data_IF_443795824733
#
_entry.id   IF_443795824733
#
_cell.length_a   1.000
_cell.length_b   1.000
_cell.length_c   1.000
_cell.angle_alpha   90.00
_cell.angle_beta   90.00
_cell.angle_gamma   90.00
#
_symmetry.space_group_name_H-M   'P 1'
#
loop_
_entity.id
_entity.type
_entity.pdbx_description
1 polymer ?
#
# COMPACT_ATOMS: atom_id res chain seq x y z
N UNK A 1 -62.94 16.38 -33.29
CA UNK A 1 -61.89 17.76 -33.74
C UNK A 1 -60.19 17.74 -33.81
N UNK A 2 -59.89 16.78 -34.90
CA UNK A 2 -59.21 17.55 -36.00
C UNK A 2 -57.82 18.19 -35.42
N UNK A 3 -56.78 17.68 -36.03
CA UNK A 3 -55.52 18.74 -35.79
C UNK A 3 -55.63 19.16 -37.33
N UNK A 4 -54.79 20.30 -36.98
CA UNK A 4 -53.52 20.31 -38.13
C UNK A 4 -52.31 20.30 -37.57
N UNK A 5 -50.83 19.41 -38.20
CA UNK A 5 -50.31 18.86 -38.87
C UNK A 5 -49.62 20.25 -39.54
N UNK A 6 -48.31 20.15 -39.90
CA UNK A 6 -47.36 20.81 -40.98
C UNK A 6 -46.59 22.00 -40.72
N UNK A 7 -45.61 22.52 -41.12
CA UNK A 7 -44.50 22.02 -41.93
C UNK A 7 -43.22 22.93 -41.32
N UNK A 8 -41.72 21.84 -41.75
CA UNK A 8 -40.76 21.90 -41.99
C UNK A 8 -39.81 23.65 -42.07
N UNK A 9 -38.42 23.47 -41.46
CA UNK A 9 -37.65 23.40 -42.25
C UNK A 9 -36.24 22.82 -41.61
N UNK A 10 -35.69 22.56 -42.52
CA UNK A 10 -34.18 21.82 -42.69
C UNK A 10 -32.88 22.65 -42.46
N UNK A 11 -32.15 22.74 -41.87
CA UNK A 11 -30.95 23.45 -42.26
C UNK A 11 -29.97 22.10 -42.20
N UNK A 12 -29.45 22.04 -42.94
CA UNK A 12 -27.99 21.01 -42.68
C UNK A 12 -26.83 21.87 -42.44
N UNK A 13 -26.33 21.32 -41.35
CA UNK A 13 -24.62 22.17 -41.86
C UNK A 13 -23.72 21.02 -40.78
N UNK A 14 -23.96 19.65 -41.60
CA UNK A 14 -22.60 18.13 -41.79
C UNK A 14 -21.15 19.12 -41.82
N UNK A 15 -20.27 19.72 -40.88
CA UNK A 15 -18.74 19.86 -40.51
C UNK A 15 -18.29 18.33 -40.35
N UNK A 16 -18.00 17.29 -41.66
CA UNK A 16 -17.44 16.72 -42.23
C UNK A 16 -15.76 17.57 -41.01
N UNK A 17 -15.66 17.42 -40.06
CA UNK A 17 -14.12 17.47 -39.91
C UNK A 17 -13.50 15.70 -40.07
N UNK A 18 -13.20 15.73 -41.50
CA UNK A 18 -12.06 14.81 -41.41
C UNK A 18 -10.90 14.64 -40.33
N UNK A 19 -11.38 14.47 -39.71
CA UNK A 19 -10.30 13.86 -38.36
C UNK A 19 -9.38 12.95 -39.04
N UNK A 20 -7.94 12.88 -39.52
CA UNK A 20 -7.03 11.66 -39.64
C UNK A 20 -6.87 10.97 -38.69
N UNK A 21 -7.57 10.13 -37.95
CA UNK A 21 -7.67 9.43 -36.71
C UNK A 21 -6.39 8.65 -37.52
N UNK A 22 -5.33 8.99 -37.21
CA UNK A 22 -4.08 7.74 -37.82
C UNK A 22 -4.22 6.71 -36.57
N UNK A 23 -4.26 5.37 -36.57
CA UNK A 23 -4.44 4.60 -36.11
C UNK A 23 -3.05 4.12 -35.94
N UNK A 24 -1.82 4.60 -35.64
CA UNK A 24 -0.89 3.85 -34.97
C UNK A 24 -1.14 3.04 -34.56
N UNK A 25 -1.05 1.27 -34.74
CA UNK A 25 -0.58 0.22 -34.48
C UNK A 25 0.57 0.26 -33.64
N UNK A 26 0.15 0.82 -31.94
CA UNK A 26 0.81 0.35 -30.96
C UNK A 26 1.32 -0.73 -31.25
N UNK A 27 2.69 -1.57 -31.96
CA UNK A 27 3.08 -2.77 -31.71
C UNK A 27 3.33 -2.81 -30.12
N UNK A 28 2.50 -3.72 -29.87
CA UNK A 28 2.24 -4.13 -28.89
C UNK A 28 3.59 -4.74 -27.82
N UNK A 29 3.91 -4.21 -27.51
CA UNK A 29 5.11 -4.13 -26.75
C UNK A 29 5.23 -6.02 -26.26
N UNK A 30 5.92 -6.94 -27.39
CA UNK A 30 6.05 -8.23 -26.84
C UNK A 30 6.51 -8.53 -25.47
N UNK A 31 5.87 -8.88 -24.42
CA UNK A 31 6.17 -9.22 -23.02
C UNK A 31 7.40 -10.19 -23.57
N UNK A 32 8.15 -9.90 -22.81
CA UNK A 32 9.43 -11.20 -22.73
C UNK A 32 8.61 -12.48 -22.36
N UNK A 33 9.24 -13.11 -22.74
CA UNK A 33 8.59 -14.52 -22.01
C UNK A 33 9.00 -14.91 -20.56
N UNK A 34 8.01 -15.40 -19.78
CA UNK A 34 8.36 -15.80 -18.48
C UNK A 34 10.03 -16.01 -18.33
N UNK A 35 10.77 -15.86 -17.82
CA UNK A 35 11.98 -16.79 -17.16
C UNK A 35 11.81 -17.62 -15.85
N UNK A 36 11.73 -18.67 -16.18
CA UNK A 36 11.63 -19.60 -15.56
C UNK A 36 13.27 -20.01 -15.18
N UNK A 37 12.92 -20.13 -13.67
CA UNK A 37 14.99 -21.02 -13.16
C UNK A 37 14.26 -22.24 -12.04
N UNK A 38 15.08 -22.79 -12.76
CA UNK A 38 15.24 -24.46 -12.42
C UNK A 38 16.44 -24.79 -11.59
N UNK A 39 16.17 -25.25 -10.33
CA UNK A 39 17.42 -25.57 -9.35
C UNK A 39 16.82 -26.75 -9.10
N UNK A 40 18.29 -28.16 -9.23
CA UNK A 40 18.41 -29.56 -8.89
C UNK A 40 18.93 -29.87 -7.87
N UNK A 41 18.63 -30.78 -6.80
CA UNK A 41 18.96 -31.11 -5.87
C UNK A 41 18.76 -32.75 -5.35
N UNK A 42 19.42 -33.41 -4.85
CA UNK A 42 19.36 -34.76 -4.40
C UNK A 42 18.45 -35.01 -3.25
N UNK A 43 18.72 -34.10 -2.06
CA UNK A 43 17.99 -33.92 -1.36
C UNK A 43 17.82 -33.02 -0.65
N UNK A 44 16.75 -32.54 0.36
CA UNK A 44 16.64 -31.12 1.34
C UNK A 44 15.59 -31.53 2.19
N UNK A 45 16.63 -30.97 3.31
CA UNK A 45 15.89 -30.80 4.68
C UNK A 45 15.92 -30.02 4.80
N UNK A 46 14.43 -28.95 5.55
CA UNK A 46 14.27 -27.67 6.25
C UNK A 46 13.91 -28.33 7.34
N UNK A 47 15.10 -27.86 8.17
CA UNK A 47 14.91 -28.04 9.51
C UNK A 47 14.27 -26.55 10.16
N UNK A 48 15.22 -25.77 9.85
CA UNK A 48 14.98 -24.63 10.40
C UNK A 48 14.03 -23.25 9.42
N UNK A 49 13.86 -21.93 9.54
CA UNK A 49 12.91 -21.34 8.79
C UNK A 49 14.45 -20.70 7.89
N UNK A 50 13.78 -20.85 6.10
CA UNK A 50 14.29 -20.54 5.15
C UNK A 50 13.66 -19.97 4.34
N UNK A 51 13.77 -19.25 3.09
CA UNK A 51 13.30 -18.78 2.41
C UNK A 51 13.84 -19.24 1.36
N UNK A 52 12.77 -19.25 -0.02
CA UNK A 52 13.22 -19.52 -1.04
C UNK A 52 12.62 -18.35 -2.25
N UNK A 53 14.16 -17.72 -2.72
CA UNK A 53 13.76 -16.67 -3.12
C UNK A 53 14.77 -16.85 -4.66
N UNK A 54 14.80 -16.11 -5.49
CA UNK A 54 15.26 -16.03 -6.65
C UNK A 54 15.78 -17.45 -7.27
N UNK A 55 15.13 -18.76 -6.98
CA UNK A 55 15.98 -20.09 -6.72
C UNK A 55 17.31 -20.20 -6.04
N UNK A 56 16.93 -19.68 -4.94
CA UNK A 56 18.04 -19.90 -3.65
C UNK A 56 17.11 -20.62 -2.69
N UNK A 57 17.20 -21.25 -1.71
CA UNK A 57 17.12 -21.45 -0.33
C UNK A 57 17.95 -20.85 0.78
N UNK A 58 17.52 -20.00 1.05
CA UNK A 58 18.48 -19.08 1.84
C UNK A 58 18.21 -18.74 3.84
N UNK A 59 18.83 -18.49 4.41
CA UNK A 59 18.71 -18.59 6.00
C UNK A 59 18.09 -16.99 5.38
N UNK A 60 17.61 -16.43 6.53
CA UNK A 60 16.89 -15.30 6.82
C UNK A 60 18.23 -13.65 6.77
N UNK A 61 19.50 -13.95 6.69
CA UNK A 61 20.03 -12.77 6.75
C UNK A 61 20.58 -12.75 5.21
N UNK A 62 20.99 -13.76 4.71
CA UNK A 62 21.49 -14.16 3.50
C UNK A 62 20.05 -13.57 2.50
N UNK A 63 19.11 -13.64 2.72
CA UNK A 63 17.40 -13.45 2.05
C UNK A 63 17.55 -11.86 2.26
N UNK A 64 18.03 -11.39 3.03
CA UNK A 64 17.73 -10.09 3.12
C UNK A 64 18.89 -9.43 2.40
N UNK A 65 20.08 -9.85 2.01
CA UNK A 65 21.08 -9.43 1.46
C UNK A 65 20.70 -9.88 0.04
N UNK A 66 20.17 -10.25 -0.14
CA UNK A 66 19.80 -10.44 -1.90
C UNK A 66 18.83 -9.88 -1.78
N UNK A 67 18.18 -9.45 -1.09
CA UNK A 67 16.68 -8.67 -1.24
C UNK A 67 17.18 -7.27 -1.49
N UNK A 68 18.24 -6.89 -0.73
CA UNK A 68 19.04 -5.24 -1.21
C UNK A 68 19.50 -5.50 -2.44
N UNK A 69 20.85 -6.63 -2.74
CA UNK A 69 21.13 -6.39 -4.00
C UNK A 69 19.99 -6.51 -5.29
N UNK A 70 19.30 -7.00 -5.16
CA UNK A 70 17.93 -7.05 -5.84
C UNK A 70 17.86 -5.48 -6.38
N UNK A 71 17.33 -5.10 -5.58
CA UNK A 71 17.01 -3.55 -5.19
C UNK A 71 17.46 -2.75 -5.79
N UNK A 72 19.17 -2.82 -5.60
CA UNK A 72 20.08 -2.04 -5.58
C UNK A 72 20.77 -1.81 -7.57
N UNK A 73 19.98 -3.56 -8.14
CA UNK A 73 20.24 -3.56 -9.28
C UNK A 73 19.01 -2.83 -10.20
N UNK A 74 17.90 -2.45 -8.88
CA UNK A 74 16.79 -2.66 -10.43
C UNK A 74 16.07 -3.54 -11.02
N UNK A 75 16.92 -4.76 -10.54
CA UNK A 75 16.31 -6.45 -11.36
C UNK A 75 14.99 -6.50 -10.75
N UNK A 76 13.73 -7.14 -12.04
CA UNK A 76 13.07 -7.72 -11.56
C UNK A 76 12.93 -9.36 -11.17
N UNK A 77 12.75 -9.67 -9.93
CA UNK A 77 12.38 -10.66 -9.11
C UNK A 77 11.85 -11.84 -9.88
N UNK A 78 12.38 -12.49 -10.48
CA UNK A 78 12.28 -14.58 -11.28
C UNK A 78 10.84 -14.84 -10.73
N UNK A 79 9.10 -14.26 -11.08
CA UNK A 79 7.96 -15.23 -10.25
C UNK A 79 8.18 -16.32 -10.90
N UNK A 80 8.09 -17.12 -11.99
CA UNK A 80 8.03 -18.54 -11.84
C UNK A 80 9.69 -19.39 -11.50
N UNK A 81 9.45 -20.59 -10.17
CA UNK A 81 10.67 -21.22 -9.65
C UNK A 81 10.51 -22.77 -9.57
N UNK A 82 11.06 -23.21 -10.30
CA UNK A 82 11.01 -25.10 -10.40
C UNK A 82 12.14 -25.28 -9.49
N UNK A 83 11.69 -26.29 -8.63
CA UNK A 83 12.81 -26.95 -7.91
C UNK A 83 12.64 -28.77 -8.08
N UNK A 84 13.45 -29.12 -8.69
CA UNK A 84 13.33 -30.64 -8.63
C UNK A 84 14.30 -31.06 -7.64
N UNK A 85 13.98 -32.29 -7.26
CA UNK A 85 14.85 -33.18 -6.00
C UNK A 85 14.51 -34.32 -5.66
N UNK A 86 15.18 -35.43 -5.32
CA UNK A 86 14.63 -36.94 -5.16
C UNK A 86 13.76 -36.81 -3.92
N UNK A 87 14.26 -36.77 -2.73
CA UNK A 87 13.64 -36.22 -1.44
C UNK A 87 13.58 -35.04 -0.78
N UNK A 88 12.09 -33.95 -0.40
CA UNK A 88 11.78 -33.19 0.22
C UNK A 88 11.23 -33.36 1.67
N UNK A 89 12.10 -32.81 3.14
CA UNK A 89 12.15 -33.13 4.40
C UNK A 89 11.48 -31.80 4.99
N UNK A 90 10.89 -31.78 5.57
CA UNK A 90 10.17 -30.54 6.24
C UNK A 90 10.19 -30.80 7.55
N UNK A 91 10.90 -30.87 8.56
CA UNK A 91 11.17 -31.79 9.87
C UNK A 91 10.07 -30.62 10.51
N UNK A 92 10.01 -30.72 12.10
CA UNK A 92 9.30 -30.68 12.74
C UNK A 92 9.63 -29.00 13.26
N UNK A 93 9.03 -27.80 12.78
CA UNK A 93 9.09 -26.51 13.33
C UNK A 93 10.43 -26.00 11.91
N UNK A 94 10.78 -26.64 11.05
CA UNK A 94 11.15 -26.03 9.84
C UNK A 94 10.18 -25.03 9.09
N UNK A 95 10.29 -24.42 8.63
CA UNK A 95 9.39 -23.38 7.74
C UNK A 95 10.32 -22.58 6.74
N UNK A 96 9.50 -23.07 5.39
CA UNK A 96 9.70 -22.77 3.81
C UNK A 96 8.91 -21.52 3.47
N UNK A 97 9.40 -20.68 3.44
CA UNK A 97 8.85 -19.10 3.08
C UNK A 97 9.03 -18.94 1.45
N UNK A 98 8.18 -18.52 0.90
CA UNK A 98 7.93 -18.73 -0.39
C UNK A 98 8.16 -16.97 -1.14
N UNK A 99 7.53 -16.35 -0.16
CA UNK A 99 6.96 -15.33 -1.28
C UNK A 99 5.49 -14.72 -2.31
N UNK A 100 5.83 -14.19 -3.16
CA UNK A 100 4.39 -13.76 -4.06
C UNK A 100 5.10 -14.87 -5.60
N UNK A 101 5.81 -16.04 -4.96
CA UNK A 101 6.33 -16.65 -5.89
C UNK A 101 5.29 -17.68 -6.48
N UNK A 102 5.70 -18.31 -8.19
CA UNK A 102 5.29 -19.26 -8.20
C UNK A 102 6.01 -20.53 -8.29
N UNK A 103 5.98 -21.14 -7.18
CA UNK A 103 6.73 -22.33 -7.00
C UNK A 103 6.18 -23.61 -7.62
N UNK A 104 6.92 -24.35 -8.60
CA UNK A 104 6.94 -25.62 -8.72
C UNK A 104 7.87 -26.96 -8.41
N UNK A 105 7.64 -27.15 -7.18
CA UNK A 105 8.64 -28.76 -6.81
C UNK A 105 8.02 -30.04 -7.00
N UNK A 106 9.30 -30.27 -7.69
CA UNK A 106 8.91 -31.54 -7.97
C UNK A 106 9.82 -32.64 -7.55
N UNK A 107 9.53 -33.64 -6.81
CA UNK A 107 10.12 -34.37 -6.22
C UNK A 107 9.56 -36.21 -6.03
N UNK A 108 10.56 -37.32 -5.92
CA UNK A 108 9.85 -38.51 -6.06
C UNK A 108 9.60 -39.02 -4.53
N UNK A 109 9.88 -38.44 -3.30
CA UNK A 109 9.05 -38.41 -1.67
C UNK A 109 9.47 -37.10 -0.93
N UNK A 110 8.58 -36.70 -1.00
CA UNK A 110 8.23 -35.63 0.10
C UNK A 110 7.39 -35.59 1.61
N UNK A 111 8.33 -35.60 2.41
CA UNK A 111 8.10 -35.80 4.16
C UNK A 111 7.92 -34.85 4.77
N UNK A 112 6.99 -34.73 5.90
CA UNK A 112 6.27 -33.62 6.34
C UNK A 112 6.41 -34.03 8.05
N UNK A 113 7.11 -33.47 8.62
CA UNK A 113 6.81 -33.82 10.72
C UNK A 113 6.47 -32.87 10.86
N UNK A 114 5.23 -32.08 10.21
CA UNK A 114 4.53 -30.95 10.94
C UNK A 114 5.09 -30.22 10.97
N UNK A 115 6.14 -29.86 10.00
CA UNK A 115 6.79 -28.63 9.48
C UNK A 115 5.65 -27.29 8.35
N UNK A 116 6.15 -26.61 7.99
CA UNK A 116 5.63 -25.27 7.43
C UNK A 116 5.73 -25.01 6.32
N UNK A 117 4.99 -24.38 5.37
CA UNK A 117 5.19 -23.57 4.01
C UNK A 117 4.15 -22.71 3.93
N UNK A 118 4.66 -21.34 4.19
CA UNK A 118 4.28 -20.02 4.10
C UNK A 118 3.95 -19.15 3.23
N UNK A 119 3.59 -18.43 2.55
CA UNK A 119 4.01 -17.39 1.37
C UNK A 119 4.20 -16.37 2.51
N UNK A 120 4.07 -15.91 3.33
CA UNK A 120 4.59 -14.22 3.94
C UNK A 120 4.72 -14.83 5.73
N UNK A 121 5.66 -13.88 6.47
CA UNK A 121 5.55 -14.04 7.92
C UNK A 121 4.27 -13.72 7.83
N UNK A 122 3.67 -13.64 9.38
CA UNK A 122 2.59 -13.36 10.07
C UNK A 122 1.90 -12.05 9.79
N UNK A 123 3.19 -10.99 9.65
CA UNK A 123 3.27 -9.59 10.11
C UNK A 123 3.76 -9.01 8.87
N UNK A 124 4.13 -9.31 7.96
CA UNK A 124 4.74 -8.29 6.51
C UNK A 124 3.90 -7.39 5.90
N UNK A 125 4.36 -6.54 6.29
CA UNK A 125 3.82 -5.04 5.25
C UNK A 125 4.67 -4.59 4.53
N UNK A 126 3.83 -4.10 3.35
CA UNK A 126 4.51 -3.16 2.19
C UNK A 126 4.84 -2.10 2.94
N UNK A 127 5.82 -1.61 1.84
CA UNK A 127 6.09 -0.01 2.45
C UNK A 127 5.24 0.69 1.61
N UNK A 128 4.96 2.13 2.99
CA UNK A 128 4.64 2.84 2.54
C UNK A 128 4.03 3.33 1.05
N UNK A 129 2.88 3.64 0.94
CA UNK A 129 2.13 3.51 -0.38
C UNK A 129 2.43 2.58 -1.28
N UNK A 130 2.43 1.71 -0.69
CA UNK A 130 2.21 0.21 -1.70
C UNK A 130 1.30 -0.61 -1.47
N UNK A 131 0.79 -0.98 -2.51
CA UNK A 131 -0.26 -2.44 -2.30
C UNK A 131 0.54 -3.53 -1.81
N UNK A 132 -0.32 -4.44 -1.27
CA UNK A 132 0.21 -5.75 -0.23
C UNK A 132 0.82 -7.13 -1.56
N UNK A 133 1.44 -7.40 -1.58
CA UNK A 133 2.05 -8.39 -2.80
C UNK A 133 1.06 -9.67 -2.16
N UNK A 134 0.40 -10.78 -3.32
CA UNK A 134 -0.42 -11.44 -3.19
C UNK A 134 -0.04 -12.64 -2.94
N UNK A 135 0.06 -13.86 -2.12
CA UNK A 135 0.64 -15.22 -1.72
C UNK A 135 1.26 -16.24 -2.86
N UNK A 136 1.30 -15.90 -4.27
CA UNK A 136 1.97 -16.62 -5.84
C UNK A 136 1.21 -17.64 -5.52
N UNK A 137 1.65 -18.84 -6.00
CA UNK A 137 1.26 -20.53 -5.99
C UNK A 137 2.45 -21.16 -5.69
N UNK A 138 1.97 -22.57 -4.73
CA UNK A 138 2.69 -23.44 -4.45
C UNK A 138 1.79 -25.11 -5.14
N UNK A 139 2.80 -25.27 -6.29
CA UNK A 139 2.36 -26.42 -7.00
C UNK A 139 3.55 -27.63 -6.18
N UNK A 140 2.76 -28.46 -5.65
CA UNK A 140 3.75 -30.04 -5.31
C UNK A 140 3.39 -30.86 -6.62
N UNK A 141 4.40 -31.79 -7.37
CA UNK A 141 4.09 -32.63 -7.49
C UNK A 141 5.24 -33.97 -6.98
N UNK A 142 4.75 -35.19 -6.96
CA UNK A 142 5.19 -36.01 -6.16
C UNK A 142 5.07 -37.31 -6.43
N UNK A 143 5.82 -38.54 -6.18
CA UNK A 143 5.44 -39.45 -6.04
C UNK A 143 5.40 -40.21 -4.94
N UNK A 144 5.77 -39.66 -3.82
CA UNK A 144 4.89 -40.29 -2.44
C UNK A 144 5.02 -39.13 -1.51
N UNK A 145 3.47 -38.87 -0.75
CA UNK A 145 4.21 -37.96 0.31
C UNK A 145 3.55 -38.76 1.43
N UNK A 146 4.31 -38.86 2.70
CA UNK A 146 4.44 -38.70 4.11
C UNK A 146 3.95 -37.91 5.20
N UNK A 147 3.00 -38.00 6.35
CA UNK A 147 2.64 -37.27 7.73
C UNK A 147 2.34 -36.06 7.69
N UNK A 148 2.34 -34.98 8.54
CA UNK A 148 1.72 -33.85 8.41
C UNK A 148 2.13 -32.57 8.08
N UNK A 149 1.74 -32.05 7.48
CA UNK A 149 2.29 -30.51 6.39
C UNK A 149 1.10 -29.54 6.65
N UNK A 150 1.78 -28.18 7.27
CA UNK A 150 0.95 -26.66 7.53
C UNK A 150 1.22 -25.96 6.30
N UNK A 151 0.31 -25.94 5.80
CA UNK A 151 0.45 -24.48 5.02
C UNK A 151 0.07 -23.40 5.06
N UNK A 152 0.42 -22.45 5.06
CA UNK A 152 -0.08 -20.99 5.69
C UNK A 152 0.01 -19.99 4.48
N UNK A 153 -1.17 -19.69 3.66
CA UNK A 153 -0.79 -18.80 2.32
C UNK A 153 -2.00 -17.49 2.77
N UNK A 154 -0.99 -16.65 2.78
CA UNK A 154 -0.96 -15.48 3.16
C UNK A 154 -0.75 -14.29 1.97
N UNK A 155 -1.64 -13.46 2.50
CA UNK A 155 -0.83 -12.01 1.55
C UNK A 155 -0.61 -10.96 2.11
N UNK A 156 0.29 -10.55 1.45
CA UNK A 156 0.87 -9.42 2.45
C UNK A 156 -0.28 -7.95 2.92
N UNK A 157 0.27 -7.55 4.08
CA UNK A 157 -0.86 -6.48 4.76
C UNK A 157 -0.09 -4.95 3.48
N UNK A 158 -0.87 -4.42 3.29
CA UNK A 158 -1.10 -2.83 2.80
C UNK A 158 -0.10 -2.03 3.28
N UNK A 159 0.68 -1.30 2.83
CA UNK A 159 1.48 0.11 2.93
C UNK A 159 0.09 0.97 3.61
N UNK A 160 1.22 2.16 4.48
CA UNK A 160 0.43 2.91 5.35
C UNK A 160 0.11 4.43 3.56
N UNK A 161 -1.05 4.79 4.12
CA UNK A 161 -1.58 5.48 2.96
C UNK A 161 -0.94 7.20 2.88
N UNK A 162 -0.82 8.13 2.45
CA UNK A 162 0.17 8.94 1.74
C UNK A 162 -0.09 9.95 3.04
N UNK A 163 0.63 10.75 3.57
CA UNK A 163 0.26 11.96 4.24
C UNK A 163 -0.31 13.09 3.87
N UNK A 164 -0.71 13.40 3.95
CA UNK A 164 -1.98 15.13 3.47
C UNK A 164 -0.62 15.96 3.63
N UNK A 165 -1.15 16.76 2.37
CA UNK A 165 0.19 17.83 1.79
C UNK A 165 0.58 18.47 2.72
N UNK A 166 1.12 19.07 2.90
CA UNK A 166 1.79 20.21 3.71
C UNK A 166 0.80 21.59 3.28
N UNK A 167 0.14 22.10 4.45
CA UNK A 167 0.24 23.05 4.47
C UNK A 167 0.18 24.39 3.20
N UNK A 168 -0.47 24.71 2.85
CA UNK A 168 -0.16 25.99 1.43
C UNK A 168 -0.48 27.36 2.00
N UNK A 169 -0.45 28.68 1.09
CA UNK A 169 -0.75 29.81 1.50
C UNK A 169 -2.20 30.17 1.64
N UNK A 170 -3.18 28.97 0.75
CA UNK A 170 -4.26 28.72 0.94
C UNK A 170 -5.12 28.47 1.78
N UNK A 171 -4.34 27.82 2.46
CA UNK A 171 -4.76 27.09 4.05
C UNK A 171 -4.67 28.61 5.38
N UNK A 172 -3.56 29.17 4.99
CA UNK A 172 -3.59 30.46 6.01
C UNK A 172 -4.28 31.33 6.46
N UNK A 173 -4.84 31.64 7.61
CA UNK A 173 -5.76 32.83 8.06
C UNK A 173 -5.24 33.90 7.31
N UNK A 174 -6.23 34.81 7.30
CA UNK A 174 -6.03 36.14 6.86
C UNK A 174 -5.62 36.89 7.89
N UNK A 175 -4.52 37.89 7.08
CA UNK A 175 -4.04 39.02 7.99
C UNK A 175 -5.03 40.44 8.24
N UNK A 176 -5.29 40.51 9.45
CA UNK A 176 -5.91 42.16 9.62
C UNK A 176 -4.79 43.42 9.81
N UNK A 177 -5.10 43.71 9.31
CA UNK A 177 -3.92 45.44 9.35
C UNK A 177 -4.99 46.60 10.05
N UNK A 178 -5.81 46.41 10.49
CA UNK A 178 -7.20 47.48 10.96
C UNK A 178 -5.89 47.85 12.45
N UNK A 179 -5.40 48.78 12.21
CA UNK A 179 -5.12 49.71 13.65
C UNK A 179 -6.13 49.61 14.74
N UNK A 180 -5.44 49.54 15.97
CA UNK A 180 -6.26 49.78 16.99
C UNK A 180 -6.44 51.33 17.09
N UNK A 181 -7.57 51.63 17.91
CA UNK A 181 -7.54 53.07 18.05
C UNK A 181 -6.50 53.42 19.27
N UNK A 182 -5.88 54.65 18.79
CA UNK A 182 -4.80 55.17 19.62
C UNK A 182 -5.26 55.69 21.13
N UNK A 183 -4.66 55.59 22.09
CA UNK A 183 -4.78 55.84 23.34
C UNK A 183 -5.17 57.38 23.34
N UNK A 184 -5.86 58.30 24.15
CA UNK A 184 -6.45 59.48 24.54
C UNK A 184 -4.95 60.20 25.54
N UNK A 185 -3.91 60.98 24.56
CA UNK A 185 -3.61 61.79 25.57
C UNK A 185 -3.64 63.09 26.21
N UNK A 186 -4.28 63.02 27.33
CA UNK A 186 -4.77 64.02 28.01
C UNK A 186 -3.70 64.90 29.24
N UNK A 187 -3.56 66.19 28.51
CA UNK A 187 -2.72 66.77 29.22
C UNK A 187 -2.42 67.34 30.82
N UNK A 188 -1.60 66.20 31.58
CA UNK A 188 -2.07 66.52 32.80
C UNK A 188 -1.22 64.91 33.34
N UNK A 189 -0.41 65.00 33.84
CA UNK A 189 0.21 63.64 34.42
C UNK A 189 -0.02 62.48 34.79
N UNK A 190 -1.55 62.30 34.74
CA UNK A 190 -2.10 61.16 35.43
C UNK A 190 -3.15 60.69 34.39
N UNK A 191 -2.89 60.31 33.04
CA UNK A 191 -4.31 59.81 32.19
C UNK A 191 -4.04 59.65 31.16
N UNK A 192 -2.63 57.62 31.21
CA UNK A 192 -2.24 57.48 29.87
C UNK A 192 -3.41 56.52 30.24
N UNK A 193 -4.57 56.40 28.46
CA UNK A 193 -5.35 55.23 28.23
C UNK A 193 -3.97 54.41 27.26
N UNK A 194 -4.51 53.05 27.42
CA UNK A 194 -3.42 52.08 26.72
C UNK A 194 -4.28 52.46 25.17
N UNK A 195 -3.69 52.25 23.92
CA UNK A 195 -4.28 52.10 22.94
C UNK A 195 -5.14 50.90 22.68
N UNK A 196 -5.86 50.60 22.01
CA UNK A 196 -6.80 49.70 21.55
C UNK A 196 -6.22 48.91 21.11
N UNK A 197 -6.51 47.53 21.34
CA UNK A 197 -6.36 46.10 20.37
C UNK A 197 -6.39 46.34 18.98
N UNK A 198 -5.18 45.87 17.91
CA UNK A 198 -5.54 45.77 16.37
C UNK A 198 -6.52 44.72 16.06
N UNK A 199 -7.20 44.70 14.80
CA UNK A 199 -7.95 43.53 14.33
C UNK A 199 -7.41 42.41 14.36
N UNK A 200 -8.09 41.36 14.91
CA UNK A 200 -7.65 39.90 15.01
C UNK A 200 -7.63 39.41 13.22
N UNK A 201 -6.49 38.58 13.19
CA UNK A 201 -6.73 37.87 12.03
C UNK A 201 -7.47 36.68 12.49
N UNK A 202 -7.71 36.31 10.69
CA UNK A 202 -8.46 35.11 10.92
C UNK A 202 -7.63 33.59 11.22
N UNK A 203 -7.80 32.87 12.10
CA UNK A 203 -7.48 31.26 12.07
C UNK A 203 -7.04 30.87 10.79
N UNK A 204 -5.77 29.62 10.95
CA UNK A 204 -5.55 28.92 9.93
C UNK A 204 -6.48 28.39 9.71
N UNK A 205 -7.03 27.39 8.46
CA UNK A 205 -7.78 26.43 8.20
C UNK A 205 -7.30 25.18 8.36
N UNK A 206 -8.01 24.32 8.58
CA UNK A 206 -7.71 22.54 8.78
C UNK A 206 -6.81 21.69 7.60
N UNK A 207 -5.79 21.66 8.08
CA UNK A 207 -4.81 20.76 6.64
C UNK A 207 -5.58 19.58 5.94
N UNK A 208 -5.04 19.24 4.99
CA UNK A 208 -5.25 18.14 4.05
C UNK A 208 -5.63 17.02 4.98
N UNK A 209 -6.39 16.35 4.38
CA UNK A 209 -6.82 14.57 4.38
C UNK A 209 -5.94 13.81 4.02
N UNK A 210 -5.12 12.57 5.11
CA UNK A 210 -4.27 11.65 4.91
C UNK A 210 -4.90 10.84 3.35
N UNK A 211 -4.18 10.76 2.65
CA UNK A 211 -4.28 9.15 1.77
C UNK A 211 -4.51 8.34 2.16
N UNK A 212 -5.76 7.45 1.88
CA UNK A 212 -6.28 5.93 1.95
C UNK A 212 -5.16 5.16 2.04
N UNK A 213 -5.16 4.12 2.84
CA UNK A 213 -4.32 2.90 3.32
C UNK A 213 -3.98 2.05 1.99
N UNK A 214 -3.22 1.01 1.94
CA UNK A 214 -2.88 0.53 0.30
C UNK A 214 -3.61 -0.64 0.83
N UNK A 215 -3.91 -1.43 -0.26
CA UNK A 215 -4.89 -2.44 -0.56
C UNK A 215 -3.97 -3.65 -0.23
N UNK A 216 -4.71 -4.66 1.08
CA UNK A 216 -3.61 -6.05 1.20
C UNK A 216 -3.98 -7.08 0.16
N UNK A 217 -3.08 -7.67 0.38
CA UNK A 217 -2.52 -8.50 -0.79
C UNK A 217 -3.45 -10.15 -0.52
N UNK A 218 -3.64 -10.63 -1.88
CA UNK A 218 -4.84 -11.73 -1.85
C UNK A 218 -4.16 -12.68 -1.00
N UNK A 219 -4.53 -13.58 -0.89
CA UNK A 219 -3.89 -14.91 -0.39
C UNK A 219 -3.53 -15.74 -1.09
N UNK A 220 -1.82 -16.86 -1.09
CA UNK A 220 -2.07 -17.34 -2.26
C UNK A 220 -2.59 -18.33 -2.49
N UNK A 221 -2.33 -19.87 -3.33
CA UNK A 221 -3.06 -20.87 -3.68
C UNK A 221 -1.91 -21.98 -3.52
N UNK A 222 -2.34 -23.05 -3.18
CA UNK A 222 -1.56 -24.44 -2.57
C UNK A 222 -2.41 -25.09 -3.95
N UNK A 223 -1.49 -26.10 -4.55
CA UNK A 223 -1.86 -27.64 -5.39
C UNK A 223 -0.93 -28.78 -4.62
N UNK A 224 -1.10 -29.71 -4.31
CA UNK A 224 -0.11 -31.12 -4.58
C UNK A 224 -0.80 -31.99 -5.73
N UNK A 225 -0.13 -32.74 -6.36
CA UNK A 225 -0.54 -33.89 -7.09
C UNK A 225 0.72 -35.50 -6.64
N UNK A 226 0.20 -36.09 -6.51
CA UNK A 226 0.72 -37.02 -5.64
C UNK A 226 0.10 -38.83 -6.27
N UNK A 227 0.89 -39.29 -6.70
CA UNK A 227 0.92 -40.88 -6.97
C UNK A 227 0.23 -41.59 -6.08
N UNK A 228 0.96 -41.71 -4.46
CA UNK A 228 0.87 -42.66 -3.54
C UNK A 228 0.60 -41.33 -2.42
N UNK A 229 -0.25 -42.02 -1.60
CA UNK A 229 -0.72 -40.95 -0.28
C UNK A 229 -0.52 -42.17 0.43
N UNK A 230 0.71 -41.66 1.38
CA UNK A 230 1.32 -42.51 2.69
C UNK A 230 0.77 -41.81 3.90
N UNK A 231 -0.46 -41.31 4.42
CA UNK A 231 -0.62 -41.00 5.52
C UNK A 231 -0.54 -39.60 5.27
N UNK A 232 -0.15 -38.76 4.24
CA UNK A 232 -0.47 -37.38 4.13
C UNK A 232 -1.55 -36.69 4.53
N UNK A 233 -1.38 -35.38 4.97
CA UNK A 233 -2.17 -34.71 6.00
C UNK A 233 -1.96 -33.31 5.75
N UNK A 234 -2.46 -32.28 4.82
CA UNK A 234 -2.26 -31.21 4.48
C UNK A 234 -3.32 -30.01 5.67
N UNK A 235 -2.64 -29.47 6.49
CA UNK A 235 -3.44 -28.75 6.83
C UNK A 235 -3.09 -27.13 6.76
N UNK A 236 -4.39 -26.36 6.14
CA UNK A 236 -4.66 -25.42 5.38
C UNK A 236 -4.83 -24.59 5.92
N UNK A 237 -4.03 -23.32 6.26
CA UNK A 237 -4.72 -22.21 6.55
C UNK A 237 -4.83 -20.74 5.40
N UNK A 238 -5.30 -19.99 5.38
CA UNK A 238 -5.82 -18.93 4.54
C UNK A 238 -6.09 -17.50 5.30
N UNK A 239 -5.27 -16.97 5.08
CA UNK A 239 -4.91 -15.11 5.44
C UNK A 239 -4.53 -14.14 4.49
N UNK A 240 -5.74 -13.33 4.02
CA UNK A 240 -5.73 -12.25 3.18
C UNK A 240 -5.19 -11.16 4.08
N UNK A 241 -4.17 -10.69 3.27
CA UNK A 241 -3.62 -9.61 3.93
C UNK A 241 -4.37 -8.40 4.15
N UNK A 242 -3.93 -8.09 5.64
CA UNK A 242 -5.41 -6.64 5.70
C UNK A 242 -4.61 -5.52 4.87
N UNK A 243 -5.48 -4.31 4.86
CA UNK A 243 -5.58 -2.96 4.49
C UNK A 243 -4.26 -2.56 5.13
N UNK A 244 -3.68 -1.66 4.61
CA UNK A 244 -3.11 -0.96 5.09
C UNK A 244 -4.04 0.64 5.81
N UNK A 245 -3.35 1.14 7.04
CA UNK A 245 -3.81 2.30 7.78
C UNK A 245 -3.49 3.40 6.54
N UNK A 246 -4.45 4.25 7.17
CA UNK A 246 -4.62 5.64 6.18
C UNK A 246 -3.40 6.08 6.87
N UNK A 247 -2.88 7.20 5.63
CA UNK A 247 -1.95 8.18 5.80
C UNK A 247 -2.45 9.54 6.73
N UNK A 248 -1.05 9.82 7.73
CA UNK A 248 -1.82 11.33 8.93
C UNK A 248 -2.48 12.26 8.11
N UNK A 249 -3.44 13.39 8.59
CA UNK A 249 -2.95 14.45 8.08
C UNK A 249 -2.20 15.45 7.61
N UNK A 250 -2.33 16.39 6.78
CA UNK A 250 -1.46 17.47 6.81
C UNK A 250 -1.62 18.42 7.76
N UNK A 251 -0.64 19.04 8.14
CA UNK A 251 -0.69 20.41 8.87
C UNK A 251 -1.61 21.28 8.50
N UNK A 252 -2.19 21.83 9.58
CA UNK A 252 -3.01 22.98 9.62
C UNK A 252 -2.38 24.55 8.82
N UNK A 253 -3.02 25.19 8.15
CA UNK A 253 -2.78 26.54 7.97
C UNK A 253 -2.06 27.03 9.07
N UNK A 254 -1.38 28.35 8.94
CA UNK A 254 -0.91 29.04 9.95
C UNK A 254 -1.98 30.66 10.21
N UNK A 255 -2.41 31.23 11.51
CA UNK A 255 -3.22 32.19 11.42
C UNK A 255 -2.84 33.00 11.03
N UNK A 256 -3.61 34.28 10.27
CA UNK A 256 -3.17 35.57 10.07
C UNK A 256 -2.64 36.24 11.09
N UNK A 257 -2.18 37.49 10.79
CA UNK A 257 -1.25 38.57 11.67
C UNK A 257 -2.52 39.01 12.17
N UNK A 258 -2.73 39.59 13.02
CA UNK A 258 -3.65 40.52 13.72
C UNK A 258 -3.00 41.91 13.64
N UNK A 259 -3.15 43.06 13.78
CA UNK A 259 -3.55 44.41 13.18
C UNK A 259 -2.50 45.06 14.35
N UNK A 260 -1.53 46.10 13.85
CA UNK A 260 -1.27 46.83 15.29
C UNK A 260 -1.60 47.12 16.64
N UNK A 261 -1.46 47.20 17.44
CA UNK A 261 -2.14 47.68 18.54
C UNK A 261 -1.75 49.50 18.41
N UNK A 262 -3.04 49.90 18.92
CA UNK A 262 -3.08 51.63 18.96
C UNK A 262 -1.66 51.66 19.67
N UNK A 263 -1.35 53.36 19.25
CA UNK A 263 -0.36 53.86 19.99
C UNK A 263 -0.76 53.91 21.39
N UNK A 264 -0.49 53.70 23.28
CA UNK A 264 -0.51 54.72 24.16
C UNK A 264 -0.37 56.21 23.96
N UNK A 265 -1.08 56.84 24.31
CA UNK A 265 -1.06 58.28 25.03
C UNK A 265 0.01 58.73 25.47
N UNK A 266 0.89 57.75 25.75
CA UNK A 266 2.09 58.27 26.70
C UNK A 266 3.59 57.86 25.93
N UNK A 267 4.52 58.30 25.18
CA UNK A 267 5.66 57.77 24.85
C UNK A 267 5.80 56.74 24.09
N UNK A 268 6.77 56.25 23.90
CA UNK A 268 7.59 55.14 22.87
C UNK A 268 7.94 53.78 23.28
N UNK A 269 6.82 53.27 24.43
CA UNK A 269 6.88 51.72 24.75
C UNK A 269 6.77 50.97 23.38
N UNK A 270 7.51 50.11 23.29
CA UNK A 270 7.63 49.05 22.22
C UNK A 270 6.29 48.86 21.68
N UNK A 271 5.81 48.54 20.61
CA UNK A 271 4.92 47.91 19.67
C UNK A 271 5.46 46.71 19.66
N UNK A 272 4.32 45.87 20.87
CA UNK A 272 4.71 44.26 20.40
C UNK A 272 4.04 43.85 18.88
N UNK A 273 5.50 43.02 18.34
CA UNK A 273 5.16 42.06 17.12
C UNK A 273 3.63 42.35 17.13
N UNK A 274 3.50 42.11 15.21
CA UNK A 274 2.08 41.58 15.37
C UNK A 274 1.51 40.15 15.88
N UNK A 275 0.88 39.68 16.81
CA UNK A 275 0.86 38.44 17.09
C UNK A 275 0.00 37.94 15.91
N UNK A 276 -0.29 36.02 15.77
CA UNK A 276 -0.53 35.65 15.21
C UNK A 276 -2.07 35.07 15.83
N UNK A 277 -3.10 35.32 14.80
CA UNK A 277 -4.18 34.00 15.07
C UNK A 277 -3.57 32.44 15.26
N UNK A 278 -4.87 31.81 16.30
CA UNK A 278 -4.51 29.95 16.02
C UNK A 278 -4.63 29.51 14.41
N UNK A 279 -3.37 28.82 14.81
CA UNK A 279 -3.06 27.92 13.28
C UNK A 279 -4.35 26.82 13.09
N UNK A 280 -4.70 26.45 12.07
CA UNK A 280 -5.36 25.73 11.66
C UNK A 280 -5.10 24.12 12.50
N UNK A 281 -6.22 23.07 12.26
CA UNK A 281 -6.13 21.85 12.74
C UNK A 281 -4.90 21.17 11.75
N UNK A 282 -4.69 20.01 12.23
CA UNK A 282 -4.37 19.00 11.75
C UNK A 282 -5.24 18.28 10.81
N UNK A 283 -5.47 17.88 9.47
CA UNK A 283 -6.42 16.93 8.60
C UNK A 283 -6.71 16.00 9.29
N UNK A 284 -7.58 15.41 9.07
CA UNK A 284 -7.83 13.80 9.33
C UNK A 284 -7.20 13.18 8.57
N UNK A 285 -6.77 11.55 9.73
CA UNK A 285 -6.62 11.09 8.89
C UNK A 285 -6.79 10.19 7.39
N UNK A 286 -6.31 9.56 6.87
CA UNK A 286 -7.02 8.88 5.65
C UNK A 286 -7.84 7.73 6.24
N UNK A 287 -8.97 6.81 5.24
CA UNK A 287 -9.24 5.63 5.79
C UNK A 287 -8.45 4.70 5.44
N UNK A 288 -8.63 3.53 6.23
CA UNK A 288 -7.68 1.62 5.93
C UNK A 288 -7.99 1.56 4.41
N UNK A 289 -6.70 1.13 4.39
CA UNK A 289 -6.90 0.22 3.14
C UNK A 289 -8.08 -1.21 2.99
N UNK A 290 -8.52 -1.63 1.64
CA UNK A 290 -8.83 -2.80 1.91
C UNK A 290 -8.51 -3.69 1.84
N UNK A 291 -8.90 -4.94 2.71
CA UNK A 291 -7.94 -6.19 2.62
C UNK A 291 -8.16 -7.36 1.61
N UNK A 292 -7.05 -7.32 1.34
CA UNK A 292 -6.89 -8.60 0.15
C UNK A 292 -8.24 -9.80 0.10
N UNK A 293 -8.12 -10.76 -1.01
CA UNK A 293 -9.28 -11.88 -1.02
C UNK A 293 -8.68 -12.87 -0.58
N UNK A 294 -9.68 -14.24 0.09
CA UNK A 294 -8.91 -15.06 -0.20
C UNK A 294 -9.04 -16.30 -1.22
N UNK A 295 -8.13 -16.69 -1.91
CA UNK A 295 -8.17 -17.60 -2.88
C UNK A 295 -9.14 -18.85 -2.51
N UNK A 296 -8.87 -19.57 -3.93
CA UNK A 296 -9.43 -21.30 -4.04
C UNK A 296 -7.84 -21.85 -3.65
N UNK A 297 -8.55 -23.14 -3.09
CA UNK A 297 -7.16 -24.40 -2.46
C UNK A 297 -7.60 -25.55 -3.76
N UNK A 298 -7.15 -25.79 -4.22
CA UNK A 298 -7.57 -27.38 -4.79
C UNK A 298 -6.38 -28.56 -4.43
N UNK A 299 -6.30 -29.55 -3.92
CA UNK A 299 -6.06 -31.07 -3.58
C UNK A 299 -6.21 -31.82 -5.40
N UNK A 300 -5.16 -32.75 -5.89
CA UNK A 300 -5.10 -33.59 -6.74
C UNK A 300 -4.50 -34.45 -6.10
N UNK A 301 -5.11 -36.09 -5.78
CA UNK A 301 -4.79 -37.09 -5.29
C UNK A 301 -5.28 -38.62 -6.51
N UNK A 302 -3.71 -38.71 -7.25
CA UNK A 302 -4.25 -39.81 -8.97
C UNK A 302 -5.02 -38.24 -9.55
N UNK A 303 -6.93 -38.98 -9.99
CA UNK A 303 -7.23 -38.44 -10.66
C UNK A 303 -8.45 -37.39 -10.41
N UNK A 304 -8.63 -37.41 -8.77
CA UNK A 304 -9.38 -37.11 -8.25
C UNK A 304 -8.88 -35.56 -7.47
N UNK A 305 -10.04 -34.19 -7.62
CA UNK A 305 -10.04 -32.90 -7.79
C UNK A 305 -11.07 -32.71 -6.40
N UNK A 306 -10.00 -32.22 -5.79
CA UNK A 306 -11.09 -31.24 -4.72
C UNK A 306 -11.04 -30.31 -4.10
N UNK A 307 -11.59 -28.68 -4.56
CA UNK A 307 -11.37 -27.40 -4.17
C UNK A 307 -11.87 -26.67 -3.20
N UNK A 308 -11.36 -26.03 -2.72
CA UNK A 308 -12.08 -25.33 -1.16
C UNK A 308 -11.79 -23.82 -1.31
#
# INVERSE_FOLDING_TARGET
MQSPKLFFTILSLSILCNACVEIRDNKKAETPPPQIKEEVYDSLTISERMYFFNGKILDEKSYLQEQKELFEAKAQPIKELKLRLQTLTIEKGGVLIVGDNWLHIQTNEFISESGEITTFPAEQTASDQRDGRNGGLIFVETNSAIGTLLVTLRGENGGKGARGANPGPELNGKDNYTQGKPGDSFNGVSGCKSGGPGGAGEPGKQGYQGGTGMKGGNTGAFQIKMNEDKGFFPVINKFAGKGGIGGDGGGGGQGGLNGPKGHDGCANLSMGGPSRASSGEQGNPGNPGQAGEKQEFCQIIGDKRSCN
#
